data_IF_155724711790
#
_entry.id   IF_155724711790
#
_cell.length_a   1.000
_cell.length_b   1.000
_cell.length_c   1.000
_cell.angle_alpha   90.00
_cell.angle_beta   90.00
_cell.angle_gamma   90.00
#
_symmetry.space_group_name_H-M   'P 1'
#
loop_
_entity.id
_entity.type
_entity.pdbx_description
1 polymer ?
#
# COMPACT_ATOMS: atom_id res chain seq x y z
N UNK A 1 18.22 -22.15 35.44
CA UNK A 1 16.38 -22.00 34.66
C UNK A 1 16.60 -21.13 33.31
N UNK A 2 16.68 -21.84 32.32
CA UNK A 2 16.91 -21.78 31.25
C UNK A 2 15.39 -21.62 30.38
N UNK A 3 15.24 -20.02 30.34
CA UNK A 3 14.14 -20.18 29.41
C UNK A 3 13.75 -19.73 28.09
N UNK A 4 13.22 -20.56 27.32
CA UNK A 4 13.47 -21.23 26.10
C UNK A 4 12.79 -19.79 25.17
N UNK A 5 13.47 -19.32 24.08
CA UNK A 5 12.81 -18.21 23.39
C UNK A 5 11.82 -18.56 22.47
N UNK A 6 11.59 -19.83 22.44
CA UNK A 6 10.70 -20.31 21.45
C UNK A 6 9.19 -20.30 22.01
N UNK A 7 8.96 -20.38 23.34
CA UNK A 7 8.08 -19.99 24.16
C UNK A 7 7.08 -18.73 23.69
N UNK A 8 7.93 -17.64 23.86
CA UNK A 8 7.41 -16.37 23.64
C UNK A 8 6.90 -16.00 22.63
N UNK A 9 7.43 -16.55 21.60
CA UNK A 9 6.95 -16.49 19.85
C UNK A 9 5.71 -16.78 19.91
N UNK A 10 5.32 -17.85 20.25
CA UNK A 10 3.82 -18.45 20.01
C UNK A 10 3.03 -17.80 21.01
N UNK A 11 3.36 -17.02 22.11
CA UNK A 11 2.28 -16.22 22.52
C UNK A 11 1.78 -14.88 21.81
N UNK A 12 2.69 -14.66 21.39
CA UNK A 12 2.45 -13.10 20.74
C UNK A 12 1.83 -12.91 19.14
N UNK A 13 2.17 -14.53 18.62
CA UNK A 13 1.03 -15.01 17.60
C UNK A 13 -0.27 -15.39 18.22
N UNK A 14 -1.02 -15.56 18.82
CA UNK A 14 -2.29 -16.01 19.67
C UNK A 14 -2.39 -14.84 20.44
N UNK A 15 -1.64 -13.87 20.83
CA UNK A 15 -2.78 -12.63 21.26
C UNK A 15 -2.80 -11.66 19.96
N UNK A 16 -1.78 -11.51 19.19
CA UNK A 16 -2.16 -10.66 17.93
C UNK A 16 -3.13 -11.12 17.20
N UNK A 17 -3.80 -12.76 17.04
CA UNK A 17 -5.12 -13.07 16.14
C UNK A 17 -5.94 -12.58 17.08
N UNK A 18 -6.13 -12.77 18.43
CA UNK A 18 -7.48 -12.26 18.86
C UNK A 18 -8.00 -10.69 19.06
N UNK A 19 -6.75 -10.11 18.90
CA UNK A 19 -6.76 -8.48 18.27
C UNK A 19 -7.38 -8.45 17.43
N UNK A 20 -7.16 -8.73 16.42
CA UNK A 20 -7.87 -8.54 15.10
C UNK A 20 -9.03 -8.72 14.39
N UNK A 21 -10.15 -9.42 15.80
CA UNK A 21 -11.31 -10.10 15.66
C UNK A 21 -12.02 -8.90 16.29
N UNK A 22 -11.73 -8.00 17.06
CA UNK A 22 -12.35 -6.67 17.94
C UNK A 22 -12.84 -5.75 17.34
N UNK A 23 -12.43 -5.35 15.91
CA UNK A 23 -12.21 -4.17 14.79
C UNK A 23 -13.76 -4.70 14.09
N UNK A 24 -14.18 -5.47 14.26
CA UNK A 24 -15.26 -5.61 13.22
C UNK A 24 -17.17 -6.26 13.67
N UNK A 25 -17.08 -5.51 14.92
CA UNK A 25 -18.01 -5.32 15.55
C UNK A 25 -18.59 -4.07 16.46
N UNK A 26 -18.91 -3.33 15.23
CA UNK A 26 -20.31 -1.96 15.41
C UNK A 26 -21.05 -1.99 14.38
N UNK A 27 -21.66 -3.24 14.04
CA UNK A 27 -22.70 -2.35 13.36
C UNK A 27 -24.10 -2.63 14.00
N UNK A 28 -24.81 -1.72 14.50
CA UNK A 28 -25.71 -1.82 15.40
C UNK A 28 -26.60 -0.61 15.00
N UNK A 29 -27.39 -1.79 14.29
CA UNK A 29 -28.92 -0.64 14.29
C UNK A 29 -29.42 0.93 13.64
N UNK A 30 -30.01 0.89 12.42
CA UNK A 30 -31.19 1.03 11.85
C UNK A 30 -31.88 0.40 11.48
N UNK A 31 -33.08 -0.09 12.28
CA UNK A 31 -34.21 -0.53 11.48
C UNK A 31 -35.12 0.53 10.27
N UNK A 32 -34.04 -0.75 8.87
CA UNK A 32 -35.46 -0.08 7.62
C UNK A 32 -36.43 -1.00 7.72
N UNK A 33 -37.81 -0.49 8.27
CA UNK A 33 -38.96 -1.22 8.04
C UNK A 33 -39.52 -0.94 6.72
N UNK A 34 -39.16 -2.11 5.67
CA UNK A 34 -40.00 -1.81 4.16
C UNK A 34 -41.12 -2.44 4.37
N UNK A 35 -41.67 -1.83 4.02
CA UNK A 35 -43.91 -2.09 3.57
C UNK A 35 -43.48 -2.78 2.58
N UNK A 36 -44.55 -3.90 2.01
CA UNK A 36 -44.39 -4.79 1.14
C UNK A 36 -45.85 -4.11 0.86
N UNK A 37 -46.87 -3.64 0.27
CA UNK A 37 -47.46 -3.60 -0.88
C UNK A 37 -47.57 -2.21 -1.66
N UNK A 38 -47.39 -2.38 -3.20
CA UNK A 38 -47.79 -1.90 -4.01
C UNK A 38 -46.93 -2.49 -5.69
N UNK A 39 -48.01 -3.45 -6.21
CA UNK A 39 -48.87 -3.22 -7.59
C UNK A 39 -48.00 -2.59 -8.79
N UNK A 40 -47.40 -4.11 -9.63
CA UNK A 40 -47.59 -4.07 -10.90
C UNK A 40 -48.24 -2.60 -11.87
N UNK A 41 -47.23 -1.83 -12.34
CA UNK A 41 -47.87 -1.03 -13.28
C UNK A 41 -46.57 -0.81 -14.48
N UNK A 42 -46.94 -1.27 -16.10
CA UNK A 42 -45.74 -0.85 -17.30
C UNK A 42 -46.00 0.26 -17.59
N UNK A 43 -45.60 1.40 -18.01
CA UNK A 43 -45.44 2.46 -18.65
C UNK A 43 -45.23 2.32 -20.13
N UNK A 44 -46.23 2.92 -20.91
CA UNK A 44 -46.00 2.70 -22.57
C UNK A 44 -44.81 3.54 -22.77
N UNK A 45 -44.47 3.57 -24.16
CA UNK A 45 -43.32 4.01 -24.63
C UNK A 45 -43.61 5.99 -24.89
N UNK A 46 -42.95 6.68 -24.58
CA UNK A 46 -43.26 8.00 -25.35
C UNK A 46 -41.73 8.75 -25.65
N UNK A 47 -42.39 9.70 -26.76
CA UNK A 47 -41.30 10.27 -27.83
C UNK A 47 -40.23 11.20 -27.39
N UNK A 48 -39.32 10.79 -28.02
CA UNK A 48 -38.47 11.87 -28.83
C UNK A 48 -39.28 13.48 -27.89
N UNK A 49 -38.43 14.41 -27.28
CA UNK A 49 -38.28 15.94 -27.14
C UNK A 49 -37.00 16.37 -27.46
N UNK A 50 -36.49 16.89 -28.03
CA UNK A 50 -35.17 17.97 -28.32
C UNK A 50 -35.87 18.96 -27.63
N UNK A 51 -35.05 19.27 -26.72
CA UNK A 51 -34.75 20.46 -25.74
C UNK A 51 -33.56 21.31 -25.67
N UNK A 52 -33.76 22.63 -26.33
CA UNK A 52 -32.17 23.53 -26.49
C UNK A 52 -32.03 24.28 -24.94
N UNK A 53 -30.61 24.59 -24.75
CA UNK A 53 -30.12 25.58 -24.55
C UNK A 53 -30.16 25.86 -22.85
N UNK A 54 -29.33 26.46 -22.24
CA UNK A 54 -28.94 27.40 -21.16
C UNK A 54 -27.56 27.54 -20.34
N UNK A 55 -26.52 28.05 -20.51
CA UNK A 55 -25.50 28.30 -19.06
C UNK A 55 -25.97 29.58 -19.05
N UNK A 56 -25.23 30.38 -17.95
CA UNK A 56 -25.06 29.75 -16.62
C UNK A 56 -25.61 30.28 -15.17
N UNK A 57 -25.23 30.32 -14.09
CA UNK A 57 -24.83 31.66 -13.68
C UNK A 57 -23.46 31.27 -12.37
N UNK A 58 -22.23 32.09 -12.51
CA UNK A 58 -21.84 32.63 -11.87
C UNK A 58 -22.17 32.73 -10.11
N UNK A 59 -21.53 32.17 -9.50
CA UNK A 59 -21.77 33.11 -7.84
C UNK A 59 -19.81 32.67 -7.36
N UNK A 60 -19.51 33.92 -7.25
CA UNK A 60 -19.18 34.49 -6.12
C UNK A 60 -19.12 33.35 -4.65
N UNK A 61 -17.66 34.24 -4.52
CA UNK A 61 -17.03 34.21 -3.11
C UNK A 61 -17.74 34.53 -1.65
N UNK A 62 -16.80 34.13 -0.64
CA UNK A 62 -16.78 33.84 0.75
C UNK A 62 -16.40 33.03 1.35
N UNK A 63 -15.55 32.39 1.70
CA UNK A 63 -15.53 32.46 3.13
C UNK A 63 -13.71 32.31 3.55
N UNK A 64 -13.25 33.79 4.38
CA UNK A 64 -12.25 33.83 5.26
C UNK A 64 -12.39 33.47 6.39
N UNK A 65 -11.78 31.81 6.83
CA UNK A 65 -11.49 31.64 7.83
C UNK A 65 -10.20 31.64 8.27
N UNK A 66 -9.59 32.95 8.66
CA UNK A 66 -8.44 32.76 9.53
C UNK A 66 -8.43 32.32 11.08
N UNK A 67 -7.71 31.30 11.30
CA UNK A 67 -7.56 31.17 12.92
C UNK A 67 -6.17 30.37 13.15
N UNK A 68 -5.24 31.36 13.38
CA UNK A 68 -4.00 31.83 14.00
C UNK A 68 -3.88 31.54 15.04
N UNK A 69 -3.75 30.46 15.70
CA UNK A 69 -3.25 29.88 17.13
C UNK A 69 -1.79 29.75 17.06
N UNK A 70 -1.01 30.68 18.30
CA UNK A 70 0.41 29.90 18.51
C UNK A 70 0.62 29.58 20.06
N UNK A 71 0.44 28.16 19.97
CA UNK A 71 0.99 27.56 20.59
C UNK A 71 2.48 26.86 20.95
N UNK A 72 2.83 27.42 21.46
CA UNK A 72 4.23 28.02 22.25
C UNK A 72 4.34 26.18 23.24
N UNK A 73 4.98 25.74 22.76
CA UNK A 73 5.78 24.36 23.22
C UNK A 73 7.25 24.32 23.39
N UNK A 74 7.46 24.58 24.75
CA UNK A 74 8.58 24.77 25.43
C UNK A 74 9.24 23.13 25.53
N UNK A 75 9.84 22.95 25.11
CA UNK A 75 11.21 21.35 25.23
C UNK A 75 12.05 21.76 25.70
N UNK A 76 11.77 21.18 27.54
CA UNK A 76 13.47 21.15 28.26
C UNK A 76 14.52 20.64 27.21
N UNK A 77 15.90 21.43 27.04
CA UNK A 77 17.07 20.91 26.87
C UNK A 77 17.71 19.75 28.00
N UNK A 78 18.18 18.81 27.64
CA UNK A 78 18.63 18.09 28.99
C UNK A 78 20.18 17.36 28.31
N UNK A 79 20.72 18.08 29.53
CA UNK A 79 21.78 17.98 29.19
C UNK A 79 22.38 16.47 28.14
N UNK A 80 24.17 16.82 27.50
CA UNK A 80 25.02 16.58 27.48
C UNK A 80 25.81 15.47 28.36
N UNK A 81 26.30 14.75 28.44
CA UNK A 81 28.02 13.77 29.43
C UNK A 81 28.55 14.11 28.28
N UNK A 82 29.65 14.76 28.48
CA UNK A 82 31.21 14.64 27.87
C UNK A 82 31.77 13.35 28.75
N UNK A 83 32.09 12.33 28.20
CA UNK A 83 33.43 11.85 28.42
C UNK A 83 34.28 11.59 27.73
N UNK A 84 36.22 12.06 27.71
CA UNK A 84 36.93 12.17 27.38
C UNK A 84 37.53 10.87 27.99
N UNK A 85 37.24 9.80 27.60
CA UNK A 85 38.43 8.53 27.14
C UNK A 85 39.39 8.18 26.29
N UNK A 86 40.40 8.62 27.05
CA UNK A 86 41.86 8.44 25.70
C UNK A 86 42.00 7.14 25.90
N UNK A 87 41.21 6.28 24.37
CA UNK A 87 41.35 5.23 24.55
C UNK A 87 43.02 5.05 23.03
N UNK A 88 43.86 4.19 23.68
CA UNK A 88 45.12 3.69 22.78
C UNK A 88 44.78 3.36 21.48
N UNK A 89 45.73 3.99 20.47
CA UNK A 89 45.41 3.16 18.68
C UNK A 89 45.54 1.95 18.89
N UNK A 90 44.62 1.16 18.73
CA UNK A 90 44.11 -0.50 18.38
C UNK A 90 44.73 -0.38 16.94
N UNK A 91 45.83 -1.65 16.75
CA UNK A 91 46.26 -1.63 15.37
C UNK A 91 45.25 -2.21 14.64
N UNK A 92 44.96 -1.44 13.44
CA UNK A 92 43.89 -2.36 12.52
C UNK A 92 44.05 -3.49 12.31
N UNK A 93 43.87 -4.67 12.50
CA UNK A 93 43.88 -5.99 12.24
C UNK A 93 42.36 -6.21 11.03
N UNK A 94 43.44 -6.20 9.57
CA UNK A 94 42.46 -6.17 8.72
C UNK A 94 41.54 -7.20 8.96
N UNK A 95 40.30 -6.87 9.39
CA UNK A 95 38.97 -8.01 9.18
C UNK A 95 38.94 -9.32 7.92
N UNK A 96 39.43 -10.30 8.18
CA UNK A 96 39.65 -11.12 7.18
C UNK A 96 38.11 -10.91 6.36
N UNK A 97 37.99 -10.57 5.00
CA UNK A 97 37.64 -10.25 4.24
C UNK A 97 36.10 -11.24 4.39
N UNK A 98 35.13 -10.18 4.48
CA UNK A 98 33.90 -10.34 4.51
C UNK A 98 33.18 -11.08 3.22
N UNK A 99 33.12 -12.15 2.49
CA UNK A 99 32.98 -12.82 1.49
C UNK A 99 31.56 -12.21 1.43
N UNK A 100 30.91 -11.48 0.98
CA UNK A 100 29.54 -10.93 0.35
C UNK A 100 29.23 -12.30 -0.82
N UNK A 101 28.76 -13.34 -0.38
CA UNK A 101 27.71 -13.92 -0.92
C UNK A 101 26.99 -13.64 -2.11
N UNK A 102 27.16 -14.11 -3.43
CA UNK A 102 26.39 -13.63 -4.59
C UNK A 102 24.50 -13.49 -3.47
N UNK A 103 23.84 -12.65 -3.78
CA UNK A 103 22.94 -12.88 -3.60
C UNK A 103 21.62 -13.64 -3.79
N UNK A 104 20.95 -14.41 -3.54
CA UNK A 104 20.19 -15.50 -3.98
C UNK A 104 19.22 -14.90 -4.86
N UNK A 105 19.09 -15.82 -6.28
CA UNK A 105 18.16 -15.39 -7.48
C UNK A 105 16.98 -15.18 -6.73
N UNK A 106 15.98 -13.84 -7.12
CA UNK A 106 14.84 -14.37 -6.81
C UNK A 106 13.51 -15.11 -7.96
N UNK A 107 13.25 -16.35 -8.16
CA UNK A 107 12.40 -16.91 -8.76
C UNK A 107 11.31 -16.42 -8.85
N UNK A 108 10.45 -15.80 -9.83
CA UNK A 108 9.25 -15.41 -10.15
C UNK A 108 8.33 -15.93 -10.58
N UNK A 109 7.21 -16.36 -9.83
CA UNK A 109 6.22 -17.40 -10.59
C UNK A 109 5.06 -16.91 -11.47
N UNK A 110 4.94 -15.70 -11.02
CA UNK A 110 3.91 -14.61 -11.71
C UNK A 110 3.42 -13.48 -10.97
N UNK A 111 2.30 -13.15 -11.81
CA UNK A 111 1.53 -11.67 -11.33
C UNK A 111 -0.70 -12.16 -11.75
N UNK A 112 -0.90 -11.82 -10.33
CA UNK A 112 -1.86 -11.54 -10.37
C UNK A 112 -2.06 -10.62 -10.25
N UNK A 113 -3.41 -9.79 -10.86
CA UNK A 113 -4.19 -8.83 -10.94
C UNK A 113 -5.97 -9.14 -10.07
N UNK A 114 -6.65 -8.64 -9.70
CA UNK A 114 -7.90 -8.69 -8.92
C UNK A 114 -7.94 -7.73 -8.63
N UNK A 115 -9.40 -7.41 -8.63
CA UNK A 115 -10.29 -6.25 -7.52
C UNK A 115 -10.44 -6.89 -6.43
N UNK A 116 -10.06 -5.54 -5.05
CA UNK A 116 -10.55 -5.47 -3.99
C UNK A 116 -11.34 -4.59 -3.49
N UNK A 117 -11.57 -4.70 -1.99
CA UNK A 117 -11.99 -3.69 -1.39
C UNK A 117 -11.13 -3.03 -0.45
N UNK A 118 -10.73 -1.73 -0.63
CA UNK A 118 -9.81 -1.12 -0.28
C UNK A 118 -9.89 0.45 -0.54
N UNK A 119 -10.13 1.02 0.55
CA UNK A 119 -10.30 2.55 0.95
C UNK A 119 -9.16 3.65 0.29
N UNK A 120 -8.30 3.15 0.13
CA UNK A 120 -6.89 3.68 -0.94
C UNK A 120 -6.06 2.56 -1.81
N UNK A 121 -5.17 3.25 -2.60
CA UNK A 121 -4.37 2.83 -3.33
C UNK A 121 -3.00 3.73 -3.72
N UNK A 122 -2.10 3.01 -4.68
CA UNK A 122 -1.23 4.36 -5.26
C UNK A 122 -1.82 4.22 -6.29
N UNK A 123 -1.39 5.43 -6.77
CA UNK A 123 -1.63 6.47 -8.27
C UNK A 123 -0.66 6.20 -9.49
N UNK A 124 0.36 5.32 -9.19
CA UNK A 124 1.75 4.77 -9.67
C UNK A 124 2.89 6.25 -9.96
N UNK A 125 2.30 6.75 -9.23
CA UNK A 125 3.24 7.92 -8.97
C UNK A 125 4.33 7.95 -7.95
N UNK A 126 3.84 7.31 -6.90
CA UNK A 126 3.99 6.93 -5.58
C UNK A 126 3.58 7.61 -4.53
N UNK A 127 2.09 8.09 -4.77
CA UNK A 127 1.09 8.97 -3.99
C UNK A 127 -0.07 7.58 -3.62
N UNK A 128 0.02 8.09 -2.30
CA UNK A 128 -0.87 7.10 -1.75
C UNK A 128 -2.51 8.32 -1.98
N UNK A 129 -3.45 7.53 -3.05
CA UNK A 129 -4.73 8.33 -2.56
C UNK A 129 -6.12 7.07 -2.26
N UNK A 130 -7.28 8.11 -2.35
CA UNK A 130 -8.52 7.35 -2.19
C UNK A 130 -8.57 6.23 -3.56
N UNK A 131 -9.21 5.31 -3.18
CA UNK A 131 -9.82 4.88 -4.36
C UNK A 131 -10.84 4.86 -4.54
N UNK A 132 -10.65 4.25 -6.35
CA UNK A 132 -11.82 4.38 -7.07
C UNK A 132 -12.77 3.06 -7.83
N UNK A 133 -11.57 2.46 -8.19
CA UNK A 133 -11.86 1.04 -8.85
C UNK A 133 -10.55 0.26 -8.40
N UNK A 134 -10.68 -0.27 -6.89
CA UNK A 134 -8.89 -0.30 -6.30
C UNK A 134 -8.50 -2.28 -6.77
N UNK A 135 -7.27 -2.46 -7.30
CA UNK A 135 -7.28 -3.33 -7.52
C UNK A 135 -5.59 -4.14 -6.77
N UNK A 136 -5.69 -5.50 -6.74
CA UNK A 136 -4.40 -5.63 -5.90
C UNK A 136 -3.99 -6.63 -7.56
N UNK A 137 -2.49 -6.22 -7.01
CA UNK A 137 -1.04 -6.47 -7.99
C UNK A 137 -0.25 -7.71 -7.44
N UNK A 138 -0.70 -9.08 -6.89
CA UNK A 138 -0.19 -10.00 -6.06
C UNK A 138 1.19 -10.47 -7.07
N UNK A 139 2.53 -9.71 -6.98
CA UNK A 139 3.60 -10.31 -7.26
C UNK A 139 3.87 -12.08 -6.26
N UNK A 140 4.01 -12.77 -7.12
CA UNK A 140 4.49 -13.83 -6.81
C UNK A 140 5.89 -14.92 -7.14
N UNK A 141 6.51 -15.30 -6.06
CA UNK A 141 7.93 -15.68 -6.13
C UNK A 141 8.37 -17.18 -5.17
N UNK A 142 9.05 -18.01 -5.45
CA UNK A 142 9.63 -19.16 -4.58
C UNK A 142 9.78 -18.56 -3.00
N UNK A 143 10.47 -17.55 -3.05
CA UNK A 143 10.84 -16.89 -2.08
C UNK A 143 11.52 -15.37 -2.48
N UNK A 144 10.98 -13.90 -1.71
CA UNK A 144 11.86 -12.89 -1.55
C UNK A 144 13.19 -12.60 -1.07
N UNK A 145 14.00 -13.48 -0.57
CA UNK A 145 15.07 -13.17 -0.61
C UNK A 145 15.50 -12.81 0.81
N UNK A 146 14.70 -12.37 1.72
CA UNK A 146 15.47 -11.02 2.65
C UNK A 146 15.42 -10.21 2.75
N UNK A 147 15.70 -10.15 1.25
CA UNK A 147 16.82 -8.55 1.14
C UNK A 147 15.48 -7.33 1.89
N UNK A 148 16.49 -6.48 2.98
CA UNK A 148 15.90 -5.33 3.61
C UNK A 148 15.85 -3.78 2.22
N UNK A 149 15.49 -4.17 1.21
CA UNK A 149 15.70 -3.30 0.60
C UNK A 149 14.49 -3.16 -0.51
N UNK A 150 13.54 -1.93 -0.27
CA UNK A 150 12.36 -1.42 -0.57
C UNK A 150 11.89 -2.12 -1.82
N UNK A 151 11.36 -3.02 -2.26
CA UNK A 151 11.01 -3.40 -3.76
C UNK A 151 9.85 -2.67 -4.14
N UNK A 152 10.46 -1.55 -5.45
CA UNK A 152 9.35 -0.88 -6.61
C UNK A 152 8.88 -1.62 -7.82
N UNK A 153 7.18 -2.07 -7.35
CA UNK A 153 7.00 -2.80 -8.56
C UNK A 153 6.75 -1.76 -9.82
N UNK A 154 7.43 -2.10 -10.97
CA UNK A 154 7.33 -1.09 -12.32
C UNK A 154 6.09 -1.45 -13.20
N UNK A 155 5.33 -0.69 -13.62
CA UNK A 155 3.90 -1.24 -14.42
C UNK A 155 4.29 0.28 -15.69
N UNK A 156 5.11 -0.23 -17.05
CA UNK A 156 5.63 0.53 -18.00
C UNK A 156 6.01 2.04 -17.05
N UNK A 157 5.77 2.91 -16.92
CA UNK A 157 5.90 4.35 -16.35
C UNK A 157 5.35 4.36 -15.06
N UNK A 158 4.17 3.64 -14.37
CA UNK A 158 3.64 3.12 -13.18
C UNK A 158 4.83 3.37 -12.16
N UNK A 159 5.24 3.45 -11.08
CA UNK A 159 5.76 2.91 -10.12
C UNK A 159 5.02 2.58 -8.59
N UNK A 160 5.34 1.58 -8.05
CA UNK A 160 4.23 1.21 -7.05
C UNK A 160 5.29 0.98 -5.93
N UNK A 161 5.24 1.77 -4.63
CA UNK A 161 6.04 1.77 -3.82
C UNK A 161 5.89 0.46 -2.45
N UNK A 162 4.77 1.25 -2.48
CA UNK A 162 4.07 0.59 -0.98
C UNK A 162 3.28 -0.66 -0.89
N UNK A 163 3.94 -1.66 -0.67
CA UNK A 163 3.58 -3.46 -0.48
C UNK A 163 3.49 -3.63 0.82
N UNK A 164 2.42 -4.71 0.76
CA UNK A 164 2.18 -5.48 2.37
C UNK A 164 2.47 -7.09 1.45
N UNK A 165 2.28 -7.77 2.73
CA UNK A 165 2.98 -9.52 2.40
C UNK A 165 2.05 -9.93 2.68
N UNK A 166 0.79 -10.11 2.00
CA UNK A 166 -0.52 -11.13 2.71
C UNK A 166 -0.11 -12.78 2.73
N UNK A 167 0.82 -13.39 2.17
CA UNK A 167 1.67 -14.59 2.17
C UNK A 167 2.83 -14.45 1.95
N UNK A 168 3.15 -16.15 2.35
CA UNK A 168 4.83 -16.04 2.24
C UNK A 168 5.13 -15.91 0.49
N UNK A 169 6.41 -15.70 -0.04
CA UNK A 169 6.11 -15.77 -1.15
C UNK A 169 5.05 -14.80 -2.13
N UNK A 170 4.81 -13.32 -1.56
CA UNK A 170 3.84 -12.72 -2.13
C UNK A 170 4.40 -11.33 -1.80
N UNK A 171 4.19 -10.26 -3.10
CA UNK A 171 4.26 -9.20 -2.86
C UNK A 171 2.92 -8.35 -3.57
N UNK A 172 2.49 -8.23 -2.41
CA UNK A 172 0.70 -7.04 -2.60
C UNK A 172 1.35 -5.65 -2.79
N UNK A 173 1.13 -4.89 -4.11
CA UNK A 173 0.38 -3.73 -3.99
C UNK A 173 -0.75 -3.39 -4.32
N UNK A 174 -1.70 -1.88 -4.34
CA UNK A 174 -2.81 -1.75 -4.71
C UNK A 174 -2.49 -0.10 -5.42
N UNK A 175 -2.92 -0.43 -6.47
CA UNK A 175 -3.57 0.04 -7.20
C UNK A 175 -4.80 1.10 -7.43
N UNK A 176 -4.72 2.34 -7.16
CA UNK A 176 -6.20 3.20 -6.53
C UNK A 176 -7.06 2.96 -7.80
N UNK A 177 -6.93 2.96 -8.98
CA UNK A 177 -7.64 2.74 -10.12
C UNK A 177 -7.29 2.02 -11.38
N UNK A 178 -8.22 0.65 -11.72
CA UNK A 178 -7.96 -0.30 -12.67
C UNK A 178 -7.65 0.24 -14.18
N UNK A 179 -8.40 1.41 -14.46
CA UNK A 179 -8.17 1.94 -15.44
C UNK A 179 -6.71 3.15 -15.62
N UNK A 180 -6.37 3.53 -14.58
CA UNK A 180 -5.03 3.82 -14.65
C UNK A 180 -3.74 2.77 -15.03
N UNK A 181 -3.96 1.29 -15.03
CA UNK A 181 -2.93 0.56 -15.39
C UNK A 181 -3.10 0.33 -16.93
N UNK A 182 -1.51 0.83 -17.19
CA UNK A 182 -1.36 0.42 -18.87
C UNK A 182 -1.61 -1.18 -19.43
N UNK A 183 -2.79 -1.74 -20.19
CA UNK A 183 -3.34 -2.85 -20.58
C UNK A 183 -1.70 -3.11 -21.98
N UNK A 184 -1.20 -4.75 -21.77
CA UNK A 184 -0.11 -4.62 -22.52
C UNK A 184 1.22 -3.88 -22.54
N UNK A 185 1.34 -3.10 -21.03
CA UNK A 185 2.76 -2.85 -20.32
C UNK A 185 3.59 -3.72 -19.76
N UNK A 186 4.48 -3.98 -19.42
CA UNK A 186 5.67 -4.66 -19.61
C UNK A 186 5.98 -4.54 -17.87
N UNK A 187 5.48 -5.58 -16.93
CA UNK A 187 5.92 -5.26 -15.37
C UNK A 187 7.46 -5.82 -14.58
N UNK A 188 7.72 -5.51 -14.20
CA UNK A 188 8.84 -5.46 -13.71
C UNK A 188 9.19 -5.30 -12.06
N UNK A 189 9.90 -5.79 -11.57
CA UNK A 189 10.01 -5.76 -9.60
C UNK A 189 11.47 -4.88 -9.72
N UNK A 190 12.16 -3.86 -9.33
CA UNK A 190 12.74 -3.33 -8.94
C UNK A 190 13.58 -3.26 -7.37
N UNK A 191 14.43 -3.66 -7.22
CA UNK A 191 14.95 -3.59 -5.60
C UNK A 191 15.94 -2.12 -5.77
N UNK A 192 16.26 -1.20 -4.40
CA UNK A 192 16.87 0.23 -5.07
C UNK A 192 18.17 -0.45 -4.91
N UNK A 193 18.66 -0.12 -5.72
CA UNK A 193 20.68 -0.37 -5.98
C UNK A 193 20.48 -0.29 -7.76
N UNK A 194 22.03 -0.39 -7.91
CA UNK A 194 22.41 -0.44 -9.13
C UNK A 194 21.34 -0.72 -10.33
N UNK A 195 20.90 0.26 -11.37
CA UNK A 195 19.90 -0.13 -12.21
C UNK A 195 19.83 -1.88 -12.65
N UNK A 196 20.72 -2.75 -12.43
CA UNK A 196 20.60 -4.27 -12.55
C UNK A 196 20.11 -4.99 -11.59
N UNK A 197 19.35 -4.67 -11.11
CA UNK A 197 18.59 -5.17 -9.91
C UNK A 197 17.07 -5.01 -10.38
N UNK A 198 16.65 -5.00 -11.27
CA UNK A 198 15.09 -5.29 -12.70
C UNK A 198 14.80 -6.47 -13.07
N UNK A 199 14.07 -6.96 -12.28
CA UNK A 199 13.72 -8.87 -12.22
C UNK A 199 12.35 -8.49 -13.56
N UNK A 200 12.34 -9.28 -14.39
CA UNK A 200 11.24 -8.89 -15.44
C UNK A 200 9.94 -10.03 -14.43
N UNK A 201 8.66 -9.69 -14.59
CA UNK A 201 7.75 -10.29 -13.69
C UNK A 201 6.58 -10.93 -14.85
N UNK A 202 6.18 -10.12 -15.88
CA UNK A 202 5.49 -10.90 -17.63
C UNK A 202 5.79 -9.45 -18.01
N UNK A 203 5.79 -9.70 -19.50
CA UNK A 203 6.04 -8.83 -20.53
C UNK A 203 5.20 -8.05 -21.26
N UNK A 204 3.92 -8.30 -20.63
CA UNK A 204 2.38 -7.34 -21.39
C UNK A 204 1.42 -7.81 -19.60
N UNK A 205 0.99 -6.72 -19.26
CA UNK A 205 0.02 -6.47 -18.35
C UNK A 205 -1.52 -6.87 -18.74
N UNK A 206 -1.97 -7.88 -18.26
CA UNK A 206 -3.60 -8.91 -18.63
C UNK A 206 -4.20 -7.59 -17.84
N UNK A 207 -5.24 -7.12 -18.23
CA UNK A 207 -6.13 -6.05 -17.02
C UNK A 207 -7.05 -7.13 -17.94
N UNK A 208 -8.36 -8.16 -17.31
CA UNK A 208 -9.59 -8.49 -17.51
C UNK A 208 -10.49 -6.70 -17.08
N UNK A 209 -11.22 -6.68 -18.32
CA UNK A 209 -12.21 -5.79 -18.19
C UNK A 209 -13.58 -6.04 -17.37
#
# INVERSE_FOLDING_TARGET
>A
MTFSARRWMVALVIAGLALRCRIDGEDGSRESVADPTAANTPPAPAMATRGTATAPPTAAAMARGTTTGPGTATHPTTATPSASGTVAPATPGTPAGITTLPPPAVTILGLDVHPIDATGGEDGRGNRVPAVRPVALDVRAEAWGGRALDPVLEVGDLRFHHYSHPEIGVLRYVAADLEALPAGAPVSVRWRGDGRDRIPVVQALQVAP
#
